data_IF_970583683959
#
_entry.id   IF_970583683959
#
_cell.length_a   1.000
_cell.length_b   1.000
_cell.length_c   1.000
_cell.angle_alpha   90.00
_cell.angle_beta   90.00
_cell.angle_gamma   90.00
#
_symmetry.space_group_name_H-M   'P 1'
#
loop_
_entity.id
_entity.type
_entity.pdbx_description
1 polymer ?
#
# COMPACT_ATOMS: atom_id res chain seq x y z
N UNK A 1 26.74 11.44 16.01
CA UNK A 1 24.96 12.06 15.19
C UNK A 1 24.68 10.48 14.99
N UNK A 2 23.22 10.82 15.47
CA UNK A 2 21.79 9.81 15.39
C UNK A 2 21.60 9.85 13.78
N UNK A 3 21.13 7.95 13.74
CA UNK A 3 20.80 8.43 12.31
C UNK A 3 19.58 8.83 12.14
N UNK A 4 19.18 9.02 11.18
CA UNK A 4 17.31 9.63 10.59
C UNK A 4 16.67 8.14 10.26
N UNK A 5 15.83 7.66 11.12
CA UNK A 5 15.00 6.49 11.17
C UNK A 5 13.38 6.87 10.73
N UNK A 6 12.94 5.71 10.62
CA UNK A 6 11.70 5.63 10.41
C UNK A 6 10.55 6.15 11.16
N UNK A 7 11.26 5.79 12.90
CA UNK A 7 10.35 6.41 13.66
C UNK A 7 10.66 8.25 13.83
N UNK A 8 11.56 8.81 13.60
CA UNK A 8 11.79 9.89 12.94
C UNK A 8 10.26 10.44 12.39
N UNK A 9 10.35 9.61 11.04
CA UNK A 9 9.15 10.23 10.35
C UNK A 9 8.01 9.99 10.49
N UNK A 10 7.92 9.03 12.19
CA UNK A 10 6.38 8.62 12.25
C UNK A 10 5.77 9.77 13.40
N UNK A 11 6.98 10.71 14.14
CA UNK A 11 7.31 11.49 15.12
C UNK A 11 6.62 12.51 13.76
N UNK A 12 7.40 13.10 12.70
CA UNK A 12 6.88 14.32 11.98
C UNK A 12 5.18 13.79 11.72
N UNK A 13 5.02 12.89 11.37
CA UNK A 13 3.71 12.54 11.09
C UNK A 13 2.88 12.97 12.04
N UNK A 14 3.23 12.42 13.21
CA UNK A 14 1.94 12.52 14.18
C UNK A 14 1.96 14.35 14.64
N UNK A 15 3.22 15.08 14.28
CA UNK A 15 3.04 16.50 14.63
C UNK A 15 1.82 16.61 13.20
N UNK A 16 1.91 16.28 12.21
CA UNK A 16 0.99 16.53 10.98
C UNK A 16 -0.39 16.09 11.63
N UNK A 17 -0.16 15.14 12.45
CA UNK A 17 -1.86 14.46 12.87
C UNK A 17 -2.44 15.05 13.78
N UNK A 18 -1.64 16.16 15.08
CA UNK A 18 -1.84 17.13 16.05
C UNK A 18 -2.59 18.22 15.21
N UNK A 19 -1.75 18.76 14.03
CA UNK A 19 -2.28 19.93 13.49
C UNK A 19 -3.26 19.68 12.33
N UNK A 20 -3.49 18.79 11.82
CA UNK A 20 -4.46 18.70 10.78
C UNK A 20 -5.42 17.71 11.55
N UNK A 21 -5.61 17.18 12.28
CA UNK A 21 -6.21 15.64 12.59
C UNK A 21 -6.77 14.49 11.67
N UNK A 22 -7.62 14.12 11.27
CA UNK A 22 -7.99 13.20 10.42
C UNK A 22 -7.62 13.69 8.66
N UNK A 23 -7.24 14.92 8.54
CA UNK A 23 -6.77 15.53 7.22
C UNK A 23 -5.60 14.98 6.74
N UNK A 24 -4.52 14.76 8.23
CA UNK A 24 -3.04 14.70 8.34
C UNK A 24 -3.07 14.22 7.07
N UNK A 25 -3.13 13.03 6.51
CA UNK A 25 -3.08 11.95 5.11
C UNK A 25 -2.36 12.74 4.08
N UNK A 26 -3.66 14.37 3.87
CA UNK A 26 -3.33 14.69 2.53
C UNK A 26 -1.82 15.53 2.55
N UNK A 27 -0.97 15.51 3.82
CA UNK A 27 0.13 16.17 3.75
C UNK A 27 1.49 15.24 3.91
N UNK A 28 1.51 13.74 3.25
CA UNK A 28 2.70 13.50 3.73
C UNK A 28 3.80 13.73 2.37
N UNK A 29 3.19 14.14 1.48
CA UNK A 29 4.58 14.87 0.97
C UNK A 29 4.83 15.44 1.23
N UNK A 30 4.60 16.59 1.76
CA UNK A 30 5.02 17.76 1.97
C UNK A 30 6.26 17.27 4.10
N UNK A 31 5.16 15.90 5.05
CA UNK A 31 5.92 15.20 5.64
C UNK A 31 7.06 14.49 5.29
N UNK A 32 7.09 13.97 4.16
CA UNK A 32 8.39 13.39 3.26
C UNK A 32 9.29 14.62 2.99
N UNK A 33 8.73 15.83 2.19
CA UNK A 33 9.85 17.08 2.15
C UNK A 33 10.16 17.76 3.18
N UNK A 34 9.50 17.73 4.04
CA UNK A 34 10.18 18.50 6.03
C UNK A 34 11.13 17.29 5.93
N UNK A 35 11.17 15.80 5.83
CA UNK A 35 12.01 14.84 6.44
C UNK A 35 13.34 14.82 5.98
N UNK A 36 13.51 15.04 4.02
CA UNK A 36 14.55 15.41 3.27
C UNK A 36 16.01 16.14 3.99
N UNK A 37 15.86 17.35 4.47
CA UNK A 37 16.54 17.86 4.79
C UNK A 37 17.58 17.35 6.34
N UNK A 38 16.55 16.66 7.45
CA UNK A 38 17.05 16.18 8.18
C UNK A 38 17.95 14.36 7.82
N UNK A 39 17.39 13.99 7.12
CA UNK A 39 17.53 13.02 6.67
C UNK A 39 19.55 13.40 6.28
N UNK A 40 19.04 14.49 5.32
CA UNK A 40 20.51 14.50 4.74
C UNK A 40 21.39 15.44 5.88
N UNK A 41 21.20 16.00 6.99
CA UNK A 41 22.20 16.29 8.27
C UNK A 41 22.82 14.84 8.61
N UNK A 42 21.86 14.07 8.45
CA UNK A 42 21.94 12.93 9.26
C UNK A 42 22.91 11.50 8.45
N UNK A 43 23.13 11.73 7.07
CA UNK A 43 23.39 11.17 6.20
C UNK A 43 25.29 11.07 6.15
N UNK A 44 25.63 9.93 6.01
CA UNK A 44 27.16 9.53 5.69
C UNK A 44 27.63 9.05 4.56
N UNK A 45 28.16 9.66 3.33
CA UNK A 45 28.14 8.90 2.05
C UNK A 45 27.97 9.52 0.99
N UNK A 46 28.66 9.35 -0.21
CA UNK A 46 28.65 10.51 -1.65
C UNK A 46 27.32 10.42 -2.21
N UNK A 47 26.36 9.73 -1.87
CA UNK A 47 24.89 10.32 -2.75
C UNK A 47 23.90 10.37 -1.82
N UNK A 48 23.77 11.31 -1.24
CA UNK A 48 22.42 11.48 -0.25
C UNK A 48 21.51 11.68 -1.26
N UNK A 49 20.49 11.79 -2.72
CA UNK A 49 20.24 11.70 -3.57
C UNK A 49 19.84 10.32 -3.47
N UNK A 50 20.11 9.22 -4.03
CA UNK A 50 20.07 8.04 -4.38
C UNK A 50 20.13 6.77 -2.88
N UNK A 51 20.43 7.62 -1.63
CA UNK A 51 20.02 7.11 -0.21
C UNK A 51 18.36 7.59 0.26
N UNK A 52 18.70 8.96 0.01
CA UNK A 52 16.92 9.26 0.27
C UNK A 52 16.19 8.70 -0.68
N UNK A 53 16.02 8.82 -2.19
CA UNK A 53 14.95 7.99 -3.11
C UNK A 53 14.84 6.92 -2.55
N UNK A 54 15.78 5.47 -2.00
CA UNK A 54 15.48 4.56 -1.19
C UNK A 54 15.01 4.83 -0.19
N UNK A 55 15.49 5.88 0.93
CA UNK A 55 14.48 5.67 2.44
C UNK A 55 12.88 5.96 1.92
N UNK A 56 12.97 7.09 1.02
CA UNK A 56 11.58 7.78 0.83
C UNK A 56 10.59 6.62 0.48
N UNK A 57 10.99 5.60 -0.33
CA UNK A 57 9.91 4.96 -1.15
C UNK A 57 9.52 3.37 0.30
N UNK A 58 11.14 3.04 0.89
CA UNK A 58 10.63 2.14 1.66
C UNK A 58 9.92 2.45 3.20
N UNK A 59 9.92 3.93 3.33
CA UNK A 59 9.11 4.45 4.51
C UNK A 59 8.39 4.71 4.17
N UNK A 60 7.65 4.99 2.77
CA UNK A 60 6.29 5.54 2.87
C UNK A 60 5.53 4.38 2.74
N UNK A 61 5.78 2.53 2.58
CA UNK A 61 5.06 1.87 3.21
C UNK A 61 5.12 1.79 4.59
N UNK A 62 5.99 1.47 5.32
CA UNK A 62 5.77 1.92 6.77
C UNK A 62 5.13 3.05 7.21
N UNK A 63 4.74 3.83 6.40
CA UNK A 63 4.55 5.44 6.91
C UNK A 63 2.71 4.83 6.85
N UNK A 64 2.37 4.24 5.50
CA UNK A 64 1.36 3.57 5.41
C UNK A 64 0.18 2.59 6.40
N UNK A 65 1.30 1.92 6.81
CA UNK A 65 0.93 0.65 7.17
C UNK A 65 0.64 1.17 9.11
N UNK A 66 1.91 2.57 9.39
CA UNK A 66 1.84 3.12 10.48
C UNK A 66 0.21 4.03 10.87
N UNK A 67 0.12 4.44 9.68
CA UNK A 67 -2.06 5.33 9.59
C UNK A 67 -2.66 4.60 9.39
N UNK A 68 -2.49 3.29 8.81
CA UNK A 68 -4.14 2.37 9.43
C UNK A 68 -4.13 1.40 9.92
N UNK A 69 -2.60 0.91 10.91
CA UNK A 69 -3.27 0.32 11.63
C UNK A 69 -4.00 0.13 12.51
N UNK A 70 -4.60 1.19 13.18
CA UNK A 70 -5.75 0.79 14.51
C UNK A 70 -6.76 0.96 13.61
N UNK A 71 -7.24 1.26 12.48
CA UNK A 71 -8.47 1.27 11.71
C UNK A 71 -8.57 0.23 11.39
N UNK A 72 -7.50 -1.08 10.64
CA UNK A 72 -7.88 -2.03 10.34
C UNK A 72 -7.83 -2.78 11.03
N UNK A 73 -7.38 -2.78 12.70
CA UNK A 73 -7.29 -3.76 13.56
C UNK A 73 -9.14 -3.49 14.18
N UNK A 74 -9.23 -2.51 14.43
CA UNK A 74 -10.72 -1.84 14.87
C UNK A 74 -11.92 -2.62 13.97
N UNK A 75 -11.23 -3.57 12.57
CA UNK A 75 -12.64 -4.26 11.98
C UNK A 75 -11.85 -5.90 11.94
N UNK A 76 -11.02 -6.00 13.20
CA UNK A 76 -10.83 -7.61 13.53
C UNK A 76 -9.83 -7.97 12.16
N UNK A 77 -8.92 -7.13 11.18
CA UNK A 77 -8.32 -7.89 10.51
C UNK A 77 -6.51 -7.59 11.15
N UNK A 78 -6.14 -8.33 10.47
CA UNK A 78 -4.42 -7.74 10.63
C UNK A 78 -4.08 -7.35 8.84
N UNK A 79 -2.63 -6.49 9.55
CA UNK A 79 -1.89 -5.94 8.42
C UNK A 79 -0.48 -6.44 8.54
N UNK A 80 0.22 -6.80 7.53
CA UNK A 80 1.98 -7.16 8.00
C UNK A 80 2.20 -6.47 6.21
N UNK A 81 3.70 -6.34 6.30
CA UNK A 81 4.70 -5.78 5.47
C UNK A 81 4.45 -7.22 4.56
N UNK A 82 4.62 -6.68 3.30
CA UNK A 82 4.76 -8.07 1.81
C UNK A 82 6.35 -8.49 2.46
N UNK A 83 6.81 -7.77 2.31
CA UNK A 83 8.92 -8.30 2.26
C UNK A 83 8.58 -9.04 3.50
N UNK A 84 8.00 -9.38 4.86
CA UNK A 84 7.89 -9.85 5.34
C UNK A 84 7.85 -11.78 5.35
N UNK A 85 7.05 -11.97 4.38
CA UNK A 85 6.36 -13.33 3.35
C UNK A 85 7.33 -13.48 2.65
N UNK A 86 8.00 -12.34 1.72
CA UNK A 86 8.71 -12.73 0.70
C UNK A 86 10.56 -13.26 1.02
N UNK A 87 10.91 -13.01 1.97
CA UNK A 87 11.99 -12.47 2.80
C UNK A 87 12.78 -13.40 3.79
N UNK A 88 11.12 -13.74 4.31
CA UNK A 88 11.34 -14.93 5.38
C UNK A 88 10.93 -16.47 4.88
N UNK A 89 12.17 -17.55 5.24
CA UNK A 89 12.24 -19.15 5.03
C UNK A 89 10.71 -19.26 5.76
N UNK A 90 10.39 -20.64 4.87
CA UNK A 90 8.72 -21.21 5.67
C UNK A 90 8.89 -21.93 7.06
N UNK A 91 10.58 -21.87 7.24
CA UNK A 91 10.62 -22.55 8.40
C UNK A 91 10.70 -21.94 9.55
N UNK A 92 10.90 -20.37 9.19
CA UNK A 92 11.09 -19.19 10.54
C UNK A 92 9.55 -18.55 10.30
N UNK A 93 8.86 -18.90 9.42
CA UNK A 93 7.23 -17.76 9.62
C UNK A 93 6.25 -18.98 10.95
N UNK A 94 5.92 -18.05 11.75
CA UNK A 94 4.79 -19.08 12.39
C UNK A 94 3.76 -19.06 11.29
N UNK A 95 2.87 -20.17 11.99
CA UNK A 95 1.94 -21.11 11.18
C UNK A 95 0.86 -19.77 10.68
N UNK A 96 0.82 -18.82 11.20
CA UNK A 96 -0.62 -18.22 10.84
C UNK A 96 0.37 -17.40 9.57
N UNK A 97 1.40 -17.09 9.43
CA UNK A 97 2.29 -16.24 8.37
C UNK A 97 2.40 -17.07 7.10
N UNK A 98 2.93 -18.61 7.43
CA UNK A 98 2.72 -19.61 6.35
C UNK A 98 1.13 -19.76 5.80
N UNK A 99 0.55 -19.70 6.45
CA UNK A 99 -0.87 -20.01 5.61
C UNK A 99 -0.83 -18.98 5.23
N UNK A 100 -0.96 -17.46 5.55
CA UNK A 100 -1.33 -16.24 4.84
C UNK A 100 -0.31 -16.61 3.74
N UNK A 101 0.96 -16.66 3.70
CA UNK A 101 1.47 -16.89 2.31
C UNK A 101 1.00 -17.80 1.27
N UNK A 102 0.66 -18.79 2.05
CA UNK A 102 0.01 -19.91 0.65
C UNK A 102 -1.17 -19.47 0.56
N UNK A 103 -2.35 -18.34 0.95
CA UNK A 103 -3.27 -18.17 0.54
C UNK A 103 -2.89 -17.02 -0.27
N UNK A 104 -1.62 -16.54 -1.19
CA UNK A 104 -0.89 -15.56 -1.34
C UNK A 104 -0.40 -16.31 -2.99
N UNK A 105 -0.15 -17.65 -2.86
CA UNK A 105 0.68 -18.07 -4.03
C UNK A 105 -0.24 -18.17 -5.68
N UNK A 106 0.40 -17.60 -6.20
CA UNK A 106 0.20 -17.92 -7.69
C UNK A 106 0.79 -19.28 -7.90
N UNK A 107 0.11 -20.06 -8.94
CA UNK A 107 0.41 -21.37 -9.86
C UNK A 107 0.63 -20.56 -11.66
N UNK A 108 2.51 -20.73 -11.69
CA UNK A 108 2.72 -20.77 -12.94
C UNK A 108 2.96 -21.82 -13.38
N UNK A 109 2.11 -23.11 -13.11
CA UNK A 109 2.30 -24.58 -13.90
C UNK A 109 3.88 -24.81 -13.66
N UNK A 110 4.57 -25.18 -14.58
CA UNK A 110 5.95 -25.78 -14.60
C UNK A 110 6.67 -25.14 -13.45
N UNK A 111 6.53 -23.68 -14.04
CA UNK A 111 7.80 -22.53 -12.97
C UNK A 111 7.43 -23.02 -11.69
N UNK A 112 6.48 -23.38 -11.13
CA UNK A 112 5.97 -23.51 -9.87
C UNK A 112 4.91 -22.40 -9.08
N UNK A 113 5.00 -22.36 -7.72
CA UNK A 113 4.42 -21.13 -7.33
C UNK A 113 5.45 -20.09 -6.72
N UNK A 114 4.45 -18.78 -7.10
CA UNK A 114 5.83 -17.53 -6.88
C UNK A 114 4.57 -16.62 -6.12
N UNK A 115 5.38 -15.71 -5.18
CA UNK A 115 4.00 -14.79 -4.56
C UNK A 115 4.43 -13.53 -5.52
N UNK A 116 2.92 -12.82 -5.18
CA UNK A 116 3.14 -11.52 -6.15
C UNK A 116 4.08 -10.63 -5.00
N UNK A 117 4.34 -9.37 -5.75
CA UNK A 117 5.23 -8.54 -5.61
C UNK A 117 4.28 -7.32 -5.20
N UNK A 118 4.21 -7.45 -3.60
CA UNK A 118 2.97 -6.14 -3.04
C UNK A 118 3.90 -5.59 -1.73
N UNK A 119 3.38 -4.81 -1.49
CA UNK A 119 3.88 -4.17 -0.41
C UNK A 119 2.90 -4.39 1.15
N UNK A 120 1.56 -4.38 1.41
CA UNK A 120 1.31 -4.07 2.15
C UNK A 120 0.24 -5.66 2.36
N UNK A 121 -0.04 -6.26 3.34
CA UNK A 121 -1.00 -7.39 2.79
C UNK A 121 -2.37 -7.09 3.92
N UNK A 122 -3.50 -7.25 3.89
CA UNK A 122 -4.38 -7.05 4.91
C UNK A 122 -5.29 -8.76 4.80
N UNK A 123 -5.64 -8.92 5.83
CA UNK A 123 -6.21 -10.65 6.12
C UNK A 123 -6.78 -10.55 7.38
N UNK A 124 -7.68 -11.71 7.26
CA UNK A 124 -8.71 -12.19 8.38
C UNK A 124 -8.01 -13.11 9.09
N UNK A 125 -7.66 -12.80 10.25
CA UNK A 125 -6.32 -13.59 11.39
C UNK A 125 -7.81 -15.12 11.56
N UNK A 126 -8.93 -15.26 11.41
CA UNK A 126 -9.27 -16.43 12.19
C UNK A 126 -9.13 -17.35 11.38
N UNK A 127 -9.33 -16.83 9.61
CA UNK A 127 -9.10 -17.62 8.61
C UNK A 127 -7.95 -18.02 7.85
N UNK A 128 -6.88 -16.73 7.80
CA UNK A 128 -5.65 -16.47 7.50
C UNK A 128 -6.10 -16.07 5.58
N UNK A 129 -7.56 -15.57 5.38
CA UNK A 129 -7.99 -15.36 4.21
C UNK A 129 -7.41 -13.71 3.98
N UNK A 130 -6.65 -13.49 3.23
CA UNK A 130 -6.44 -12.17 2.40
C UNK A 130 -7.54 -11.53 1.52
N UNK A 131 -8.04 -10.73 2.36
CA UNK A 131 -8.81 -9.87 1.67
C UNK A 131 -8.63 -8.38 0.74
N UNK A 132 -6.99 -8.08 0.87
CA UNK A 132 -6.48 -7.10 -0.03
C UNK A 132 -4.96 -7.18 0.46
N UNK A 133 -4.65 -6.89 -0.38
CA UNK A 133 -3.63 -6.23 -0.96
C UNK A 133 -3.25 -4.99 -1.56
N UNK A 134 -1.54 -4.46 -0.99
CA UNK A 134 -1.83 -3.20 -1.45
C UNK A 134 -0.34 -2.70 -1.73
N UNK A 135 -0.62 -2.28 -3.09
CA UNK A 135 1.11 -1.10 -3.64
C UNK A 135 1.05 0.24 -3.29
N UNK A 136 2.41 0.81 -2.89
CA UNK A 136 2.05 2.14 -2.89
C UNK A 136 3.45 2.42 -3.10
N UNK A 137 3.51 3.95 -4.01
CA UNK A 137 4.33 4.23 -4.53
C UNK A 137 4.55 5.66 -4.61
N UNK A 138 5.75 6.42 -4.22
CA UNK A 138 5.27 7.99 -4.60
C UNK A 138 5.37 8.69 -5.66
N UNK A 139 5.91 7.94 -6.48
CA UNK A 139 5.27 8.64 -8.22
C UNK A 139 5.00 7.53 -8.89
N UNK A 140 4.33 7.25 -9.81
CA UNK A 140 3.79 6.22 -10.50
C UNK A 140 4.22 5.71 -11.64
N UNK A 141 4.80 6.77 -11.95
CA UNK A 141 5.22 6.55 -13.72
C UNK A 141 4.55 5.18 -14.27
N UNK A 142 5.47 4.63 -15.22
CA UNK A 142 5.31 3.36 -15.92
C UNK A 142 5.09 2.45 -14.51
N UNK A 143 5.48 2.50 -13.65
CA UNK A 143 5.66 1.41 -12.15
C UNK A 143 3.81 0.72 -11.69
N UNK A 144 3.16 1.57 -11.99
CA UNK A 144 1.62 0.92 -11.78
C UNK A 144 1.13 -0.07 -12.51
N UNK A 145 1.57 0.07 -13.63
CA UNK A 145 1.65 -1.83 -14.87
C UNK A 145 2.34 -2.49 -13.81
N UNK A 146 2.93 -2.79 -13.01
CA UNK A 146 3.23 -3.96 -12.00
C UNK A 146 2.20 -4.35 -11.11
N UNK A 147 1.18 -3.32 -10.57
CA UNK A 147 -0.12 -3.72 -9.89
C UNK A 147 -1.19 -4.23 -10.67
N UNK A 148 -1.18 -3.68 -11.87
CA UNK A 148 -2.10 -4.15 -13.03
C UNK A 148 -1.75 -5.55 -12.81
N UNK A 149 -0.68 -5.77 -13.82
CA UNK A 149 -0.35 -7.31 -13.31
C UNK A 149 -0.42 -8.34 -12.39
N UNK A 150 -0.24 -7.76 -11.33
CA UNK A 150 -0.44 -8.96 -10.31
C UNK A 150 -2.24 -8.48 -10.06
N UNK A 151 -3.13 -7.51 -10.14
CA UNK A 151 -4.43 -7.78 -10.13
C UNK A 151 -4.83 -8.81 -11.09
N UNK A 152 -4.37 -8.86 -12.37
CA UNK A 152 -4.93 -9.77 -13.66
C UNK A 152 -4.28 -11.37 -12.97
N UNK A 153 -2.87 -11.35 -12.39
CA UNK A 153 -2.64 -12.67 -12.01
C UNK A 153 -3.64 -13.34 -10.97
N UNK A 154 -3.78 -12.35 -10.17
CA UNK A 154 -4.50 -12.94 -8.47
C UNK A 154 -6.22 -12.98 -9.54
N UNK A 155 -6.47 -12.55 -10.24
CA UNK A 155 -8.02 -12.42 -10.68
C UNK A 155 -8.19 -14.09 -11.66
N UNK A 156 -7.21 -14.69 -12.18
CA UNK A 156 -7.56 -15.37 -13.04
C UNK A 156 -7.23 -16.67 -12.58
N UNK A 157 -7.08 -16.71 -11.10
CA UNK A 157 -7.02 -17.69 -9.84
C UNK A 157 -7.95 -17.89 -8.92
N UNK A 158 -8.56 -19.28 -8.83
CA UNK A 158 -9.88 -19.97 -8.41
C UNK A 158 -9.66 -19.34 -6.65
N UNK A 159 -8.60 -19.39 -6.35
CA UNK A 159 -8.08 -19.46 -4.95
C UNK A 159 -7.91 -17.86 -4.31
N UNK A 160 -6.89 -17.14 -5.22
CA UNK A 160 -7.06 -15.66 -5.31
C UNK A 160 -7.57 -14.56 -6.13
N UNK A 161 -8.76 -15.19 -6.28
CA UNK A 161 -9.74 -14.27 -7.27
C UNK A 161 -10.44 -13.53 -6.89
N UNK A 162 -10.55 -13.42 -5.29
CA UNK A 162 -11.34 -12.85 -4.30
C UNK A 162 -10.56 -11.63 -3.94
N UNK A 163 -9.49 -11.50 -4.28
CA UNK A 163 -8.58 -10.34 -3.52
C UNK A 163 -8.62 -9.30 -4.08
N UNK A 164 -8.77 -8.04 -3.31
CA UNK A 164 -8.90 -6.65 -3.75
C UNK A 164 -7.13 -6.40 -3.95
N UNK A 165 -6.70 -5.72 -5.00
CA UNK A 165 -5.82 -4.95 -4.94
C UNK A 165 -5.88 -3.59 -5.37
N UNK A 166 -5.27 -2.74 -4.76
CA UNK A 166 -5.23 -1.49 -3.81
C UNK A 166 -4.09 -0.73 -4.28
N UNK A 167 -4.14 0.70 -4.89
CA UNK A 167 -3.05 1.51 -5.00
C UNK A 167 -2.88 2.57 -4.02
N UNK A 168 -2.24 2.86 -2.64
CA UNK A 168 -1.97 4.22 -2.19
C UNK A 168 -0.85 4.86 -2.52
N UNK A 169 -0.84 6.44 -2.74
CA UNK A 169 0.06 6.90 -3.35
C UNK A 169 -0.03 8.77 -3.32
N UNK A 170 0.72 9.20 -2.37
CA UNK A 170 0.80 10.59 -2.92
C UNK A 170 0.80 11.24 -4.07
N UNK A 171 0.61 10.15 -5.45
CA UNK A 171 1.14 10.76 -6.64
C UNK A 171 1.49 12.40 -7.16
N UNK A 172 2.60 12.10 -6.57
CA UNK A 172 3.91 13.62 -6.89
C UNK A 172 4.14 13.93 -8.17
N UNK A 173 3.82 12.51 -8.96
CA UNK A 173 3.78 13.15 -10.40
C UNK A 173 2.47 13.52 -11.17
N UNK A 174 1.25 13.90 -10.54
CA UNK A 174 -0.33 13.47 -11.01
C UNK A 174 -0.57 12.75 -12.48
N UNK A 175 -0.39 11.68 -11.92
CA UNK A 175 -0.39 10.91 -12.93
C UNK A 175 -2.20 10.58 -13.17
N UNK A 176 -2.81 10.95 -11.65
CA UNK A 176 -4.20 9.96 -11.14
C UNK A 176 -4.80 11.55 -11.26
N UNK A 177 -4.44 12.72 -11.59
CA UNK A 177 -5.74 13.83 -11.30
C UNK A 177 -6.44 13.72 -12.52
N UNK A 178 -5.77 13.92 -13.19
CA UNK A 178 -7.03 14.23 -14.78
C UNK A 178 -7.40 12.70 -15.08
N UNK A 179 -8.67 12.70 -15.70
CA UNK A 179 -9.44 11.51 -15.90
C UNK A 179 -9.57 11.80 -17.60
N UNK A 180 -10.26 12.96 -18.51
CA UNK A 180 -9.81 13.09 -19.39
C UNK A 180 -9.12 14.56 -20.16
N UNK A 181 -7.91 14.13 -21.07
CA UNK A 181 -7.81 12.99 -21.19
C UNK A 181 -6.74 12.20 -20.07
N UNK A 182 -6.73 10.99 -20.17
CA UNK A 182 -6.43 9.95 -19.00
C UNK A 182 -4.44 9.84 -19.20
N UNK A 183 -3.91 10.02 -18.28
CA UNK A 183 -2.72 8.96 -18.53
C UNK A 183 -2.46 7.84 -18.55
N UNK A 184 -1.95 6.93 -19.35
CA UNK A 184 -1.67 5.56 -19.45
C UNK A 184 -2.08 5.00 -17.72
N UNK A 185 -1.33 5.48 -16.79
CA UNK A 185 -1.35 5.29 -15.40
C UNK A 185 -2.67 5.39 -14.95
N UNK A 186 -3.52 6.27 -15.44
CA UNK A 186 -4.95 6.53 -14.59
C UNK A 186 -5.55 5.62 -15.26
N UNK A 187 -5.36 5.14 -16.61
CA UNK A 187 -6.40 3.92 -17.05
C UNK A 187 -6.04 2.62 -16.76
N UNK A 188 -5.12 2.48 -16.36
CA UNK A 188 -4.54 1.12 -15.63
C UNK A 188 -5.12 1.14 -13.88
N UNK A 189 -5.63 1.97 -13.50
CA UNK A 189 -6.07 2.35 -11.85
C UNK A 189 -7.89 2.00 -12.28
N UNK A 190 -8.00 2.64 -13.43
CA UNK A 190 -9.86 2.92 -13.45
C UNK A 190 -10.28 1.09 -14.32
N UNK A 191 -9.25 0.89 -15.08
CA UNK A 191 -9.63 -0.76 -15.78
C UNK A 191 -9.31 -1.85 -14.77
N UNK A 192 -7.83 -1.89 -14.56
CA UNK A 192 -7.25 -3.21 -14.15
C UNK A 192 -7.63 -3.22 -12.68
N UNK A 193 -7.33 -2.42 -11.69
CA UNK A 193 -7.20 -2.37 -10.41
C UNK A 193 -8.63 -2.19 -9.86
N UNK A 194 -8.41 -2.65 -8.50
CA UNK A 194 -9.95 -2.70 -7.45
C UNK A 194 -10.25 -1.19 -6.47
N UNK A 195 -8.95 -0.43 -7.02
CA UNK A 195 -8.97 0.97 -6.88
C UNK A 195 -7.79 1.49 -6.19
N UNK A 196 -7.85 3.09 -6.01
CA UNK A 196 -6.76 3.57 -6.14
C UNK A 196 -6.69 4.97 -4.85
N UNK A 197 -5.92 4.95 -3.43
CA UNK A 197 -6.28 6.38 -2.73
C UNK A 197 -5.11 7.42 -2.61
N UNK A 198 -5.42 8.50 -2.86
CA UNK A 198 -4.98 9.44 -2.73
C UNK A 198 -4.28 10.22 -1.82
N UNK A 199 -3.29 10.36 -1.14
CA UNK A 199 -2.59 11.10 -0.06
C UNK A 199 -2.13 12.35 -0.39
N UNK A 200 -3.07 13.17 -0.81
CA UNK A 200 -2.61 14.82 -1.16
C UNK A 200 -3.94 15.49 -1.05
N UNK A 201 -3.66 16.97 -0.98
CA UNK A 201 -4.29 17.60 -0.99
C UNK A 201 -4.87 18.40 -2.83
N UNK A 202 -4.03 17.77 -3.57
CA UNK A 202 -4.17 18.61 -5.02
C UNK A 202 -5.76 17.87 -5.09
N UNK A 203 -6.34 18.39 -5.46
CA UNK A 203 -7.79 18.26 -5.98
C UNK A 203 -7.58 17.40 -7.37
N UNK A 204 -8.16 16.33 -7.56
CA UNK A 204 -8.31 15.08 -8.40
C UNK A 204 -9.44 14.67 -8.61
N UNK A 205 -9.94 14.22 -10.42
CA UNK A 205 -11.20 14.13 -10.78
C UNK A 205 -11.39 12.50 -10.65
N UNK A 206 -12.35 12.60 -9.81
CA UNK A 206 -12.70 11.32 -8.39
C UNK A 206 -13.58 10.27 -9.51
N UNK A 207 -12.98 9.23 -9.11
CA UNK A 207 -13.60 8.06 -9.91
C UNK A 207 -14.58 6.81 -8.71
N UNK A 208 -15.24 5.65 -8.90
CA UNK A 208 -15.41 4.29 -8.44
C UNK A 208 -14.36 3.94 -7.83
N UNK A 209 -13.01 3.99 -8.70
CA UNK A 209 -11.31 3.47 -8.10
C UNK A 209 -10.54 4.40 -8.70
N UNK A 210 -10.79 5.82 -7.94
CA UNK A 210 -9.41 7.01 -8.05
C UNK A 210 -10.33 7.80 -7.11
N UNK A 211 -10.04 7.89 -5.72
CA UNK A 211 -10.33 8.47 -4.29
C UNK A 211 -9.52 9.10 -3.53
N UNK A 212 -9.82 9.70 -2.96
CA UNK A 212 -8.97 10.50 -1.73
C UNK A 212 -8.95 9.62 -0.35
N UNK A 213 -7.84 9.31 -0.05
CA UNK A 213 -7.52 8.16 1.12
C UNK A 213 -8.59 8.19 1.69
N UNK A 214 -9.40 9.40 2.78
CA UNK A 214 -10.20 9.01 3.70
C UNK A 214 -11.65 8.10 2.99
N UNK A 215 -11.51 7.23 2.21
CA UNK A 215 -12.61 6.53 1.48
C UNK A 215 -11.65 5.32 1.82
N UNK A 216 -10.63 4.75 1.90
CA UNK A 216 -10.05 3.53 2.39
C UNK A 216 -10.66 2.48 3.32
N UNK A 217 -11.03 3.02 4.16
CA UNK A 217 -11.22 2.31 5.55
C UNK A 217 -12.52 2.01 5.24
N UNK A 218 -13.41 2.92 4.69
CA UNK A 218 -14.98 2.75 4.30
C UNK A 218 -15.09 1.62 3.36
N UNK A 219 -14.10 1.40 1.92
CA UNK A 219 -14.56 0.56 0.98
C UNK A 219 -13.58 -0.38 1.60
N UNK A 220 -12.66 -0.53 2.21
CA UNK A 220 -12.12 -2.17 3.37
C UNK A 220 -13.46 -2.39 4.33
N UNK A 221 -14.05 -1.90 4.70
CA UNK A 221 -15.40 -1.99 5.31
C UNK A 221 -16.76 -2.64 4.47
N UNK A 222 -16.74 -2.01 3.63
CA UNK A 222 -17.82 -2.85 2.49
C UNK A 222 -17.32 -4.48 2.10
N UNK A 223 -16.06 -4.65 1.91
CA UNK A 223 -15.90 -5.94 1.62
C UNK A 223 -16.04 -7.09 2.85
N UNK A 224 -16.09 -6.74 4.22
CA UNK A 224 -16.39 -7.48 5.43
C UNK A 224 -18.07 -7.80 5.25
N UNK A 225 -18.89 -6.88 4.95
CA UNK A 225 -20.44 -6.64 5.17
C UNK A 225 -20.23 -7.42 4.15
N UNK A 226 -20.20 -7.09 2.40
CA UNK A 226 -20.31 -8.62 1.39
C UNK A 226 -20.30 -9.80 1.85
N UNK A 227 -18.94 -9.92 2.56
CA UNK A 227 -19.05 -11.56 2.81
C UNK A 227 -19.96 -12.36 3.87
N UNK A 228 -20.24 -11.27 4.89
CA UNK A 228 -20.98 -11.59 6.19
C UNK A 228 -22.53 -11.97 5.07
N UNK A 229 -22.82 -11.31 3.99
CA UNK A 229 -24.07 -11.53 3.74
C UNK A 229 -24.39 -12.54 2.27
N UNK A 230 -23.26 -12.99 2.21
CA UNK A 230 -23.26 -14.52 1.41
C UNK A 230 -23.02 -15.60 1.87
N UNK A 231 -23.11 -15.27 3.40
CA UNK A 231 -23.52 -16.51 4.45
C UNK A 231 -24.41 -17.23 5.18
N UNK A 232 -25.54 -16.18 4.20
CA UNK A 232 -26.87 -16.56 4.94
C UNK A 232 -27.74 -17.11 3.37
#
# INVERSE_FOLDING_TARGET
>A
MKKFTVEDLFIMYRQYKNKYKEKAYKYISQVLKDAKPLHKKAFKGKDHEQSWRAFKGKNLEKLIIHIIENEVKNLDLKIIDGNKLERTKETNLSKELSNVKRNLLIDYGEFGYHLPDVDIIIYEPRTFKVLAVLSSKVTLRERIAQSGYWKLKLSSQKLTKHIKVYFITPDEDGTLITKNPAKKGRAIVEIDLDGSYILSETEIEKSTKVKTFDKFIHDLKGLINLKNNNHI
#
